data_IF_394163463208
#
_entry.id   IF_394163463208
#
_cell.length_a   1.000
_cell.length_b   1.000
_cell.length_c   1.000
_cell.angle_alpha   90.00
_cell.angle_beta   90.00
_cell.angle_gamma   90.00
#
_symmetry.space_group_name_H-M   'P 1'
#
loop_
_entity.id
_entity.type
_entity.pdbx_description
1 polymer ?
#
# COMPACT_ATOMS: atom_id res chain seq x y z
N UNK A 1 -49.44 23.00 -7.86
CA UNK A 1 -50.00 23.75 -8.44
C UNK A 1 -50.28 24.94 -7.97
N UNK A 2 -49.20 25.87 -8.45
CA UNK A 2 -49.75 26.74 -9.80
C UNK A 2 -50.58 27.93 -9.08
N UNK A 3 -49.67 28.88 -9.69
CA UNK A 3 -50.37 29.98 -10.05
C UNK A 3 -48.63 31.03 -10.72
N UNK A 4 -49.13 30.57 -12.24
CA UNK A 4 -48.27 31.86 -12.78
C UNK A 4 -48.15 32.92 -13.63
N UNK A 5 -47.89 34.20 -14.03
CA UNK A 5 -48.13 35.65 -15.01
C UNK A 5 -46.89 36.56 -14.14
N UNK A 6 -46.79 37.52 -14.86
CA UNK A 6 -45.76 37.11 -16.61
C UNK A 6 -44.90 38.53 -16.91
N UNK A 7 -43.57 38.18 -17.19
CA UNK A 7 -42.84 38.71 -17.91
C UNK A 7 -42.95 40.12 -18.24
N UNK A 8 -41.69 41.07 -18.06
CA UNK A 8 -41.25 41.18 -19.02
C UNK A 8 -39.50 41.40 -19.46
N UNK A 9 -39.30 41.47 -20.33
CA UNK A 9 -37.66 41.54 -21.61
C UNK A 9 -36.99 43.14 -20.90
N UNK A 10 -35.51 42.56 -21.85
CA UNK A 10 -34.57 44.09 -21.82
C UNK A 10 -33.60 44.20 -20.71
N UNK A 11 -32.37 44.27 -21.02
CA UNK A 11 -32.11 44.16 -22.23
C UNK A 11 -30.13 43.52 -21.55
N UNK A 12 -29.59 42.48 -22.46
CA UNK A 12 -28.32 42.32 -22.61
C UNK A 12 -27.57 43.53 -22.87
N UNK A 13 -26.36 44.21 -22.27
CA UNK A 13 -25.74 45.32 -22.39
C UNK A 13 -25.10 45.93 -20.83
N UNK A 14 -24.17 46.14 -20.89
CA UNK A 14 -23.02 46.32 -19.80
C UNK A 14 -22.73 45.88 -18.71
N UNK A 15 -21.89 44.68 -18.59
CA UNK A 15 -20.78 44.03 -17.56
C UNK A 15 -19.37 44.81 -17.99
N UNK A 16 -19.15 46.05 -17.33
CA UNK A 16 -17.99 46.89 -17.47
C UNK A 16 -16.62 45.60 -17.56
N UNK A 17 -16.60 45.06 -18.88
CA UNK A 17 -15.19 44.58 -18.65
C UNK A 17 -14.58 45.14 -17.89
N UNK A 18 -13.68 45.13 -16.57
CA UNK A 18 -12.55 45.70 -15.94
C UNK A 18 -10.93 45.09 -16.68
N UNK A 19 -10.74 45.98 -17.95
CA UNK A 19 -9.27 45.75 -18.46
C UNK A 19 -8.42 45.70 -17.12
N UNK A 20 -8.17 44.30 -16.94
CA UNK A 20 -7.02 43.63 -16.41
C UNK A 20 -5.50 44.56 -16.40
N UNK A 21 -6.09 45.13 -15.00
CA UNK A 21 -4.57 46.30 -15.44
C UNK A 21 -2.99 45.80 -15.50
N UNK A 22 -3.11 44.47 -14.76
CA UNK A 22 -1.45 43.67 -15.01
C UNK A 22 -2.60 42.36 -14.26
N UNK A 23 -1.22 41.32 -14.82
CA UNK A 23 -1.14 39.65 -14.70
C UNK A 23 -0.62 39.77 -12.98
N UNK A 24 -0.76 39.34 -11.71
CA UNK A 24 0.23 38.54 -11.06
C UNK A 24 0.39 37.49 -10.67
N UNK A 25 1.46 36.62 -10.10
CA UNK A 25 1.79 35.63 -9.49
C UNK A 25 2.30 35.60 -7.93
N UNK A 26 1.40 34.93 -6.93
CA UNK A 26 2.29 35.02 -5.49
C UNK A 26 3.18 33.88 -5.30
N UNK A 27 4.60 34.79 -5.23
CA UNK A 27 5.31 33.47 -4.62
C UNK A 27 5.29 33.73 -2.74
N UNK A 28 4.41 32.95 -2.33
CA UNK A 28 4.14 33.17 -0.70
C UNK A 28 5.61 32.68 -0.02
N UNK A 29 6.48 31.41 -0.12
CA UNK A 29 7.12 31.32 0.29
C UNK A 29 8.68 32.33 -0.25
N UNK A 30 8.73 32.59 -1.12
CA UNK A 30 10.21 33.24 -1.65
C UNK A 30 9.50 34.63 -0.98
N UNK A 31 8.55 35.33 -0.12
CA UNK A 31 8.09 36.25 -0.39
C UNK A 31 7.78 37.84 -1.17
N UNK A 32 7.49 37.20 -2.45
CA UNK A 32 7.46 38.39 -3.46
C UNK A 32 5.95 37.99 -4.32
N UNK A 33 5.71 39.44 -4.94
CA UNK A 33 4.68 38.81 -5.82
C UNK A 33 5.36 39.41 -7.19
N UNK A 34 5.08 38.44 -8.40
CA UNK A 34 5.42 38.34 -9.65
C UNK A 34 4.70 39.54 -10.48
N UNK A 35 4.56 40.56 -11.10
CA UNK A 35 3.25 41.22 -11.87
C UNK A 35 3.92 41.39 -13.44
N UNK A 36 3.15 41.51 -14.33
CA UNK A 36 3.18 41.53 -15.52
C UNK A 36 2.19 42.29 -16.27
N UNK A 37 2.35 43.10 -16.96
CA UNK A 37 1.43 44.41 -17.78
C UNK A 37 1.98 44.68 -19.21
N UNK A 38 0.50 44.79 -19.77
CA UNK A 38 1.17 45.36 -21.77
C UNK A 38 1.61 46.71 -21.14
N UNK A 39 2.42 46.85 -22.33
CA UNK A 39 2.99 48.65 -22.62
C UNK A 39 2.39 49.11 -23.40
N UNK A 40 2.37 48.67 -24.99
CA UNK A 40 2.33 49.18 -25.82
C UNK A 40 2.07 48.12 -26.78
N UNK A 41 1.15 47.49 -27.79
CA UNK A 41 1.29 46.61 -28.95
C UNK A 41 1.95 45.11 -28.28
N UNK A 42 3.08 44.80 -28.53
CA UNK A 42 3.78 43.50 -28.63
C UNK A 42 5.01 43.77 -27.28
N UNK A 43 4.62 44.88 -26.52
CA UNK A 43 5.66 45.28 -25.24
C UNK A 43 5.38 44.95 -23.98
N UNK A 44 5.63 44.14 -23.39
CA UNK A 44 5.21 43.50 -22.10
C UNK A 44 6.27 44.18 -20.78
N UNK A 45 6.01 44.40 -19.61
CA UNK A 45 6.49 45.14 -19.27
C UNK A 45 6.30 44.10 -17.56
N UNK A 46 7.73 43.41 -17.30
CA UNK A 46 7.68 42.37 -15.87
C UNK A 46 8.61 43.07 -14.56
N UNK A 47 8.27 43.65 -13.26
CA UNK A 47 8.74 43.31 -12.21
C UNK A 47 8.13 42.27 -10.89
N UNK A 48 9.14 42.44 -9.83
CA UNK A 48 8.75 42.03 -8.64
C UNK A 48 8.27 43.23 -7.78
N UNK A 49 7.23 42.44 -6.83
CA UNK A 49 6.99 43.67 -5.90
C UNK A 49 7.30 42.52 -4.37
N UNK A 50 8.36 43.21 -3.83
CA UNK A 50 8.58 42.30 -2.64
C UNK A 50 9.48 43.77 -1.70
N UNK A 51 9.36 43.53 -0.63
CA UNK A 51 9.84 44.26 0.71
C UNK A 51 11.41 44.22 0.82
N UNK A 52 11.81 43.35 0.43
CA UNK A 52 13.56 43.06 0.35
C UNK A 52 13.90 42.05 -1.24
N UNK A 53 15.31 42.26 -1.10
CA UNK A 53 16.26 41.52 -2.48
C UNK A 53 15.36 40.02 -2.00
N UNK A 54 15.11 39.58 -3.66
CA UNK A 54 14.66 37.89 -3.56
C UNK A 54 15.69 37.13 -4.21
N UNK A 55 15.24 36.02 -4.34
CA UNK A 55 15.54 35.54 -5.02
C UNK A 55 14.70 34.55 -6.00
N UNK A 56 15.01 34.85 -7.21
CA UNK A 56 14.11 34.21 -8.61
C UNK A 56 14.41 33.00 -8.53
N UNK A 57 13.34 31.95 -8.30
CA UNK A 57 13.62 30.46 -8.27
C UNK A 57 12.49 29.85 -9.54
N UNK A 58 10.98 30.43 -9.47
CA UNK A 58 10.07 29.64 -10.17
C UNK A 58 9.68 30.88 -11.36
N UNK A 59 9.59 30.19 -12.35
CA UNK A 59 9.24 30.68 -13.62
C UNK A 59 7.82 30.47 -13.89
N UNK A 60 7.31 31.59 -13.80
CA UNK A 60 5.76 31.61 -14.13
C UNK A 60 5.16 31.31 -15.90
N UNK A 61 5.52 30.48 -16.52
CA UNK A 61 5.19 30.20 -17.72
C UNK A 61 3.82 30.13 -18.13
N UNK A 62 2.99 29.84 -16.72
CA UNK A 62 1.16 29.83 -17.15
C UNK A 62 0.77 31.68 -17.34
N UNK A 63 1.55 31.97 -16.54
CA UNK A 63 1.33 33.99 -16.09
C UNK A 63 1.59 34.22 -17.86
N UNK A 64 3.09 33.92 -18.41
CA UNK A 64 3.44 34.61 -19.52
C UNK A 64 2.13 33.96 -20.84
N UNK A 65 1.49 32.82 -20.77
CA UNK A 65 1.27 32.30 -21.74
C UNK A 65 -0.61 32.86 -21.44
N UNK A 66 -1.10 33.57 -20.26
CA UNK A 66 -2.43 34.35 -20.60
C UNK A 66 -2.15 35.73 -20.53
N UNK A 67 -0.58 35.74 -20.22
CA UNK A 67 -0.67 37.66 -20.97
C UNK A 67 -0.71 37.56 -22.62
N UNK A 68 -0.15 36.48 -23.04
CA UNK A 68 -0.28 36.52 -24.66
C UNK A 68 -1.61 36.22 -25.12
N UNK A 69 -2.34 35.79 -24.01
CA UNK A 69 -3.53 34.90 -24.92
C UNK A 69 -4.47 36.25 -24.63
N UNK A 70 -4.40 36.76 -23.73
CA UNK A 70 -5.40 38.12 -23.19
C UNK A 70 -5.09 39.08 -24.09
N UNK A 71 -3.65 39.54 -24.67
CA UNK A 71 -3.23 40.28 -25.45
C UNK A 71 -3.29 39.50 -27.04
N UNK A 72 -3.95 39.14 -27.44
CA UNK A 72 -3.80 38.42 -28.26
C UNK A 72 -2.55 38.59 -29.59
N UNK A 73 -0.96 38.08 -28.35
CA UNK A 73 0.28 38.48 -29.27
C UNK A 73 0.70 36.98 -29.86
N UNK A 74 -0.24 35.85 -29.38
CA UNK A 74 0.08 34.53 -29.86
C UNK A 74 0.48 34.49 -31.49
N UNK A 75 1.00 35.21 -31.93
CA UNK A 75 1.39 35.50 -33.62
C UNK A 75 2.18 35.89 -34.14
N UNK A 76 3.07 36.71 -33.26
CA UNK A 76 4.22 38.04 -33.09
C UNK A 76 4.86 37.78 -32.32
N UNK A 77 6.37 37.61 -32.08
CA UNK A 77 7.06 37.96 -31.31
C UNK A 77 7.34 38.71 -30.69
N UNK A 78 6.84 38.80 -29.07
CA UNK A 78 7.06 39.83 -28.10
C UNK A 78 8.55 40.42 -27.59
N UNK A 79 8.16 41.59 -27.16
CA UNK A 79 9.22 42.57 -26.81
C UNK A 79 9.04 42.32 -24.92
N UNK A 80 10.16 42.06 -24.17
CA UNK A 80 9.95 42.11 -22.81
C UNK A 80 10.68 42.96 -22.31
N UNK A 81 10.46 44.25 -21.21
CA UNK A 81 11.34 45.04 -20.66
C UNK A 81 11.11 44.22 -19.15
N UNK A 82 12.15 44.08 -18.51
CA UNK A 82 12.38 43.60 -17.05
C UNK A 82 13.04 44.31 -16.18
N UNK A 83 12.04 44.65 -15.40
CA UNK A 83 12.86 45.57 -13.96
C UNK A 83 13.50 44.22 -12.80
N UNK A 84 14.58 44.45 -12.31
CA UNK A 84 15.49 43.69 -11.46
C UNK A 84 15.75 44.54 -10.44
N UNK A 85 15.20 45.85 -9.77
CA UNK A 85 15.12 45.96 -9.05
C UNK A 85 15.34 45.61 -7.58
N UNK A 86 14.68 44.50 -7.35
CA UNK A 86 14.69 43.56 -5.93
C UNK A 86 15.01 42.07 -5.99
N UNK A 87 15.93 41.80 -7.30
CA UNK A 87 16.60 40.34 -7.46
C UNK A 87 17.58 40.76 -6.97
N UNK A 88 17.89 40.31 -6.10
CA UNK A 88 19.38 39.64 -5.37
C UNK A 88 19.96 38.52 -6.32
N UNK A 89 19.30 37.56 -6.59
CA UNK A 89 20.21 36.42 -6.94
C UNK A 89 18.74 35.93 -7.96
N UNK A 90 19.78 34.62 -8.46
CA UNK A 90 18.85 34.16 -9.33
C UNK A 90 19.11 32.28 -9.45
N UNK A 91 18.54 31.42 -9.08
CA UNK A 91 18.76 30.11 -8.99
C UNK A 91 19.06 29.42 -10.03
N UNK A 92 19.59 28.45 -9.96
CA UNK A 92 19.78 26.81 -11.21
C UNK A 92 19.01 27.39 -11.90
N UNK A 93 17.62 26.38 -11.05
CA UNK A 93 16.17 26.48 -11.68
C UNK A 93 15.84 27.70 -12.69
N UNK A 94 15.79 28.95 -12.22
CA UNK A 94 15.33 29.93 -12.74
C UNK A 94 16.17 29.95 -13.81
N UNK A 95 17.72 29.74 -14.03
CA UNK A 95 18.25 29.89 -15.34
C UNK A 95 18.14 28.69 -16.28
N UNK A 96 17.65 27.77 -15.87
CA UNK A 96 17.19 26.54 -16.67
C UNK A 96 16.47 26.79 -17.62
N UNK A 97 14.95 27.85 -17.05
CA UNK A 97 13.58 27.90 -17.05
C UNK A 97 13.77 29.22 -17.59
N UNK A 98 14.88 29.93 -17.63
CA UNK A 98 14.43 30.72 -18.69
C UNK A 98 15.17 30.85 -19.93
N UNK A 99 16.17 29.84 -19.95
CA UNK A 99 17.15 29.01 -21.18
C UNK A 99 15.78 28.36 -22.21
N UNK A 100 15.15 27.74 -21.17
CA UNK A 100 14.24 26.79 -22.02
C UNK A 100 13.23 27.78 -22.70
N UNK A 101 12.57 29.09 -22.23
CA UNK A 101 11.82 29.55 -22.74
C UNK A 101 12.65 30.40 -23.75
N UNK A 102 13.73 30.76 -23.72
CA UNK A 102 14.19 31.84 -25.11
C UNK A 102 14.20 30.83 -26.57
N UNK A 103 14.47 29.44 -26.28
CA UNK A 103 14.89 28.49 -27.31
C UNK A 103 13.35 28.04 -27.65
N UNK A 104 12.56 27.44 -26.69
CA UNK A 104 11.41 26.83 -26.88
C UNK A 104 9.85 27.38 -26.77
N UNK A 105 9.62 28.44 -25.98
CA UNK A 105 8.13 29.28 -26.00
C UNK A 105 7.65 29.96 -27.02
N UNK A 106 6.67 29.07 -27.73
CA UNK A 106 6.00 30.48 -28.83
C UNK A 106 4.76 31.52 -28.17
N UNK A 107 4.72 32.50 -28.53
CA UNK A 107 5.46 33.41 -29.89
C UNK A 107 7.00 33.48 -30.03
N UNK A 108 7.54 33.32 -28.52
CA UNK A 108 9.16 33.81 -29.18
C UNK A 108 9.34 35.38 -28.43
N UNK A 109 10.60 35.67 -28.47
CA UNK A 109 11.33 36.89 -28.09
C UNK A 109 11.80 37.76 -29.42
N UNK A 110 11.57 39.36 -29.67
CA UNK A 110 12.40 39.67 -30.41
C UNK A 110 12.99 40.73 -29.66
N UNK A 111 13.04 41.04 -28.90
CA UNK A 111 13.83 41.79 -27.88
C UNK A 111 13.20 41.56 -26.17
N UNK A 112 14.78 41.79 -25.58
CA UNK A 112 14.24 41.53 -23.93
C UNK A 112 15.03 42.74 -23.21
N UNK A 113 14.87 43.79 -22.78
CA UNK A 113 15.40 45.25 -21.91
C UNK A 113 15.54 44.94 -20.65
N UNK A 114 16.92 44.69 -20.08
CA UNK A 114 16.99 44.81 -18.34
C UNK A 114 17.25 45.95 -17.93
N UNK A 115 16.25 46.19 -16.91
CA UNK A 115 16.73 47.53 -16.47
C UNK A 115 16.84 47.39 -14.41
N UNK A 116 17.44 48.22 -14.13
CA UNK A 116 17.63 48.46 -12.57
C UNK A 116 18.37 47.07 -12.01
N UNK A 117 19.28 46.53 -12.79
CA UNK A 117 19.98 45.29 -12.86
C UNK A 117 21.22 45.42 -11.69
N UNK A 118 21.13 44.96 -10.63
CA UNK A 118 22.43 44.76 -9.28
C UNK A 118 23.07 44.40 -9.77
N UNK A 119 24.51 44.72 -9.32
CA UNK A 119 25.60 44.39 -9.50
C UNK A 119 25.90 42.88 -9.44
N UNK A 120 25.52 42.10 -8.00
CA UNK A 120 25.29 40.79 -8.00
C UNK A 120 25.01 39.84 -9.28
N UNK A 121 23.83 40.28 -9.73
CA UNK A 121 23.32 39.79 -11.41
C UNK A 121 23.58 39.84 -12.34
N UNK A 122 24.68 41.02 -12.16
CA UNK A 122 24.76 41.55 -13.85
C UNK A 122 25.99 40.62 -14.53
N UNK A 123 26.64 39.56 -14.36
CA UNK A 123 27.27 38.77 -14.61
C UNK A 123 26.77 37.47 -15.37
N UNK A 124 25.01 37.57 -14.54
CA UNK A 124 24.21 36.70 -15.20
C UNK A 124 23.09 37.19 -16.32
N UNK A 125 23.17 38.58 -16.17
CA UNK A 125 22.31 39.02 -17.58
C UNK A 125 23.28 39.02 -18.55
N UNK A 126 24.39 39.58 -18.32
CA UNK A 126 25.65 39.29 -19.65
C UNK A 126 25.95 38.26 -19.90
N UNK A 127 25.24 37.31 -19.16
CA UNK A 127 26.21 35.53 -19.91
C UNK A 127 24.25 35.33 -20.89
N UNK A 128 23.07 35.87 -19.94
CA UNK A 128 22.11 35.57 -20.26
C UNK A 128 22.00 36.09 -22.09
N UNK A 129 22.73 37.41 -22.02
CA UNK A 129 22.81 38.27 -23.61
C UNK A 129 23.45 37.30 -24.64
N UNK A 130 24.32 36.73 -24.27
CA UNK A 130 25.55 35.98 -24.79
C UNK A 130 25.01 34.82 -25.07
N UNK A 131 24.12 34.41 -24.06
CA UNK A 131 23.52 32.40 -25.17
C UNK A 131 21.91 33.01 -25.94
N UNK A 132 21.60 34.07 -26.05
CA UNK A 132 20.47 34.32 -26.53
C UNK A 132 20.35 34.08 -28.32
N UNK A 133 19.02 33.65 -28.75
CA UNK A 133 19.04 33.29 -30.27
C UNK A 133 19.43 34.37 -31.11
N UNK A 134 20.50 35.01 -31.78
CA UNK A 134 20.04 35.59 -33.45
C UNK A 134 19.14 36.46 -33.83
N UNK A 135 18.30 35.86 -33.63
CA UNK A 135 16.63 36.23 -33.89
C UNK A 135 16.19 37.15 -32.59
N UNK A 136 16.92 37.42 -31.35
CA UNK A 136 16.46 37.61 -29.41
C UNK A 136 17.65 39.10 -29.71
N UNK A 137 17.15 40.34 -29.82
CA UNK A 137 18.02 41.45 -29.13
C UNK A 137 18.06 41.19 -27.41
N UNK A 138 19.01 41.45 -27.10
CA UNK A 138 19.16 41.84 -25.65
C UNK A 138 19.85 42.93 -25.42
N UNK A 139 19.22 43.41 -24.51
CA UNK A 139 19.84 44.90 -24.23
C UNK A 139 19.28 45.37 -22.62
N UNK A 140 20.41 46.11 -22.44
CA UNK A 140 20.43 46.86 -20.51
C UNK A 140 20.24 48.32 -20.99
N UNK A 141 19.33 48.59 -20.02
CA UNK A 141 18.99 50.20 -19.69
C UNK A 141 19.21 50.62 -18.36
N UNK A 142 19.49 52.02 -18.35
CA UNK A 142 19.34 52.94 -16.77
C UNK A 142 18.37 52.96 -16.15
N UNK A 143 17.18 53.08 -16.70
CA UNK A 143 15.91 53.70 -16.21
C UNK A 143 14.62 53.25 -17.04
N UNK A 144 13.37 52.62 -16.91
CA UNK A 144 12.40 52.53 -17.62
C UNK A 144 11.88 53.46 -18.39
N UNK A 145 12.71 54.54 -18.61
CA UNK A 145 11.96 55.62 -19.95
C UNK A 145 13.09 55.02 -20.80
N UNK A 146 14.66 54.72 -20.80
CA UNK A 146 15.56 54.39 -21.72
C UNK A 146 15.05 52.99 -22.12
N UNK A 147 14.24 52.04 -21.46
CA UNK A 147 14.00 50.64 -22.12
C UNK A 147 12.55 50.25 -22.72
N UNK A 148 12.19 51.45 -22.20
CA UNK A 148 10.70 51.25 -23.16
C UNK A 148 10.78 52.18 -24.18
N UNK A 149 12.24 53.12 -24.63
CA UNK A 149 12.59 53.28 -25.83
C UNK A 149 13.22 52.64 -26.51
N UNK A 150 14.04 51.86 -25.68
CA UNK A 150 14.76 50.38 -26.58
C UNK A 150 14.51 49.44 -26.89
N UNK A 151 12.75 48.93 -26.13
CA UNK A 151 11.66 47.53 -26.44
C UNK A 151 11.13 48.46 -27.76
N UNK A 152 10.75 49.52 -28.33
CA UNK A 152 9.84 50.57 -28.66
C UNK A 152 11.01 50.75 -30.22
N UNK A 153 12.16 50.56 -30.03
CA UNK A 153 12.98 51.24 -31.35
C UNK A 153 12.84 50.25 -32.90
N UNK A 154 13.05 50.83 -33.48
CA UNK A 154 13.15 49.81 -34.65
C UNK A 154 14.33 48.99 -35.36
N UNK A 155 14.56 48.17 -36.23
CA UNK A 155 15.78 47.69 -36.17
C UNK A 155 16.91 47.89 -36.83
N UNK A 156 16.73 49.01 -37.40
CA UNK A 156 17.41 49.60 -38.61
C UNK A 156 18.20 50.90 -37.85
N UNK A 157 18.36 50.88 -36.71
CA UNK A 157 19.86 51.55 -35.70
C UNK A 157 21.18 50.69 -35.35
N UNK A 158 21.66 49.70 -36.25
CA UNK A 158 22.93 49.33 -36.04
C UNK A 158 23.99 50.33 -35.96
N UNK A 159 24.18 51.37 -34.86
CA UNK A 159 25.52 52.21 -34.90
C UNK A 159 26.93 51.55 -34.94
N UNK A 160 27.21 51.50 -36.15
CA UNK A 160 28.47 50.77 -36.22
C UNK A 160 29.77 52.00 -35.76
N UNK A 161 30.24 51.11 -34.54
CA UNK A 161 31.31 51.76 -34.24
C UNK A 161 32.98 51.18 -34.06
N UNK A 162 33.77 51.15 -34.51
CA UNK A 162 35.18 50.36 -34.41
C UNK A 162 35.76 50.04 -33.64
N UNK A 163 36.96 49.56 -33.09
CA UNK A 163 37.69 48.18 -33.47
C UNK A 163 38.12 47.84 -32.24
N UNK A 164 37.28 47.65 -30.95
CA UNK A 164 36.89 46.94 -29.90
C UNK A 164 36.26 45.37 -29.67
N UNK A 165 36.08 44.85 -30.86
CA UNK A 165 35.47 43.88 -31.00
C UNK A 165 35.58 43.01 -30.77
N UNK A 166 37.32 42.32 -31.20
CA UNK A 166 37.82 41.44 -30.58
C UNK A 166 37.71 40.48 -29.17
N UNK A 167 37.75 42.03 -27.98
CA UNK A 167 38.14 41.90 -26.58
C UNK A 167 36.59 41.24 -25.92
N UNK A 168 35.81 42.45 -26.77
CA UNK A 168 34.30 42.46 -26.17
C UNK A 168 33.37 40.99 -27.04
N UNK A 169 34.22 40.20 -28.03
CA UNK A 169 33.20 39.28 -28.85
C UNK A 169 33.93 37.68 -27.70
N UNK A 170 35.72 37.85 -27.77
CA UNK A 170 35.95 37.11 -26.53
C UNK A 170 35.54 36.61 -25.26
N UNK A 171 35.16 37.79 -24.60
CA UNK A 171 34.29 38.58 -22.93
C UNK A 171 32.73 37.58 -23.24
N UNK A 172 31.85 37.81 -24.55
CA UNK A 172 31.16 37.21 -24.59
C UNK A 172 30.79 35.70 -25.24
N UNK A 173 31.90 35.38 -25.92
CA UNK A 173 32.07 33.90 -25.96
C UNK A 173 32.11 33.35 -24.23
N UNK A 174 33.25 33.80 -23.56
CA UNK A 174 33.41 33.16 -22.48
C UNK A 174 32.29 32.83 -21.60
N UNK A 175 31.44 33.89 -21.96
CA UNK A 175 29.97 34.23 -20.85
C UNK A 175 29.23 33.20 -21.45
N UNK A 176 29.24 32.91 -22.70
CA UNK A 176 28.05 32.07 -23.60
C UNK A 176 28.80 30.67 -23.38
N UNK A 177 29.78 30.33 -23.27
CA UNK A 177 30.24 28.61 -22.86
C UNK A 177 29.84 28.26 -21.35
N UNK A 178 29.89 29.27 -20.40
CA UNK A 178 30.26 29.02 -19.07
C UNK A 178 28.54 28.91 -18.52
N UNK A 179 27.54 29.59 -19.63
CA UNK A 179 25.92 30.11 -19.39
C UNK A 179 25.28 28.26 -20.04
N UNK A 180 26.51 28.11 -21.31
CA UNK A 180 25.69 26.81 -21.68
C UNK A 180 25.87 25.32 -21.41
N UNK A 181 27.19 25.48 -20.18
CA UNK A 181 27.89 24.53 -19.83
C UNK A 181 26.70 24.34 -18.47
N UNK A 182 26.50 25.61 -17.32
CA UNK A 182 26.28 25.36 -16.35
C UNK A 182 24.52 25.48 -16.49
N UNK A 183 23.99 26.17 -17.30
CA UNK A 183 22.51 26.38 -17.35
C UNK A 183 21.96 25.37 -18.41
N UNK A 184 22.33 25.16 -19.34
CA UNK A 184 22.01 24.36 -20.19
C UNK A 184 22.28 22.94 -20.64
N UNK A 185 23.20 22.25 -19.52
CA UNK A 185 23.91 20.99 -19.65
C UNK A 185 24.38 20.81 -20.76
N UNK A 186 25.53 21.85 -21.49
CA UNK A 186 26.08 21.58 -22.68
C UNK A 186 27.10 21.13 -22.81
N UNK A 187 27.77 20.16 -22.00
CA UNK A 187 29.04 19.00 -21.56
C UNK A 187 29.94 19.14 -22.97
N UNK A 188 29.11 19.00 -23.97
CA UNK A 188 29.97 18.68 -25.34
C UNK A 188 29.96 19.53 -25.89
N UNK A 189 30.15 20.89 -26.04
CA UNK A 189 29.85 22.00 -27.09
C UNK A 189 31.52 22.39 -27.21
N UNK A 190 31.92 23.04 -28.49
CA UNK A 190 33.17 23.05 -28.56
C UNK A 190 33.41 24.38 -27.93
N UNK A 191 34.23 24.97 -27.25
CA UNK A 191 34.72 26.27 -26.84
C UNK A 191 35.85 26.64 -27.54
N UNK A 192 35.37 27.69 -28.32
CA UNK A 192 36.74 28.37 -28.93
C UNK A 192 37.51 28.99 -28.35
N UNK A 193 38.83 28.71 -28.13
CA UNK A 193 40.12 28.70 -27.37
C UNK A 193 40.57 29.98 -28.22
N UNK A 194 41.15 30.79 -27.74
CA UNK A 194 41.64 31.90 -28.67
C UNK A 194 43.27 31.77 -28.55
N UNK A 195 43.88 32.46 -29.24
CA UNK A 195 45.46 32.06 -29.73
C UNK A 195 46.10 32.26 -28.22
N UNK A 196 47.02 31.74 -28.24
CA UNK A 196 47.98 31.47 -26.77
C UNK A 196 48.34 32.98 -26.45
N UNK A 197 48.35 34.00 -27.29
CA UNK A 197 48.82 35.22 -27.21
C UNK A 197 47.87 36.03 -26.28
N UNK A 198 46.60 35.59 -26.67
CA UNK A 198 45.73 36.31 -26.22
C UNK A 198 45.34 36.53 -24.63
N UNK A 199 44.87 37.26 -23.96
CA UNK A 199 44.95 37.86 -22.34
C UNK A 199 43.74 36.44 -21.95
N UNK A 200 42.60 36.49 -22.51
CA UNK A 200 41.73 35.18 -22.29
C UNK A 200 41.89 34.22 -22.60
N UNK A 201 42.91 33.64 -23.17
CA UNK A 201 43.48 32.36 -23.20
C UNK A 201 43.60 30.88 -22.13
N UNK A 202 44.44 31.25 -21.31
CA UNK A 202 43.95 30.75 -19.53
C UNK A 202 42.95 30.77 -19.44
N UNK A 203 42.17 31.39 -19.15
CA UNK A 203 40.93 31.29 -19.05
C UNK A 203 39.57 30.46 -19.21
N UNK A 204 40.23 30.39 -21.05
CA UNK A 204 39.44 29.40 -22.55
C UNK A 204 39.23 28.01 -21.85
N UNK A 205 41.32 27.93 -21.35
CA UNK A 205 41.56 26.30 -21.04
C UNK A 205 40.95 25.57 -20.17
N UNK A 206 40.63 27.18 -18.79
CA UNK A 206 40.97 26.77 -17.76
C UNK A 206 38.71 26.01 -17.21
N UNK A 207 37.99 26.67 -18.32
CA UNK A 207 36.54 26.01 -18.58
C UNK A 207 36.64 24.69 -19.28
N UNK A 208 37.95 24.62 -20.37
CA UNK A 208 37.67 23.62 -21.14
C UNK A 208 38.01 21.77 -19.99
N UNK A 209 39.08 22.41 -19.62
CA UNK A 209 39.05 21.44 -18.13
C UNK A 209 38.20 21.03 -17.42
N UNK A 210 37.68 22.10 -16.49
CA UNK A 210 36.24 21.96 -16.02
C UNK A 210 34.91 21.62 -16.46
N UNK A 211 35.33 21.95 -18.02
CA UNK A 211 34.10 20.96 -18.88
C UNK A 211 34.71 19.15 -19.18
N UNK A 212 35.64 18.72 -18.93
CA UNK A 212 35.96 17.78 -18.73
C UNK A 212 35.95 17.06 -17.85
N UNK A 213 35.99 17.65 -16.53
CA UNK A 213 35.57 17.33 -15.35
C UNK A 213 34.45 16.95 -14.63
N UNK A 214 33.97 17.25 -15.34
CA UNK A 214 32.28 18.15 -15.21
C UNK A 214 31.68 16.31 -16.16
N UNK A 215 32.39 16.11 -17.28
CA UNK A 215 31.62 15.18 -18.24
C UNK A 215 32.37 13.60 -17.53
N UNK A 216 33.30 13.77 -17.04
CA UNK A 216 33.92 12.70 -16.65
C UNK A 216 33.24 12.32 -14.87
N UNK A 217 32.90 13.19 -14.38
CA UNK A 217 31.71 13.07 -13.21
C UNK A 217 29.93 12.62 -13.36
N UNK A 218 29.57 13.22 -14.90
CA UNK A 218 28.44 12.55 -15.16
C UNK A 218 28.65 11.13 -15.58
N UNK A 219 29.76 11.16 -16.24
CA UNK A 219 30.08 9.20 -16.41
C UNK A 219 29.60 8.62 -15.53
N UNK A 220 30.58 9.28 -14.58
CA UNK A 220 30.67 8.28 -13.28
C UNK A 220 29.08 8.27 -12.39
N UNK A 221 28.76 8.71 -12.57
CA UNK A 221 27.07 9.12 -12.08
C UNK A 221 26.47 8.44 -13.20
N UNK A 222 26.44 8.46 -14.22
CA UNK A 222 26.04 7.20 -14.79
C UNK A 222 26.26 5.68 -14.74
N UNK A 223 27.50 5.40 -14.87
CA UNK A 223 27.37 4.11 -14.59
C UNK A 223 27.46 3.32 -13.12
N UNK A 224 27.19 4.77 -12.00
CA UNK A 224 26.89 4.59 -11.01
C UNK A 224 25.22 3.99 -10.99
N UNK A 225 24.66 5.25 -11.56
CA UNK A 225 22.95 4.35 -11.75
C UNK A 225 22.64 3.21 -12.55
N UNK A 226 23.63 2.74 -13.55
CA UNK A 226 23.23 1.33 -13.94
C UNK A 226 23.57 0.03 -13.34
N UNK A 227 24.96 0.43 -12.33
CA UNK A 227 24.52 -0.87 -11.46
C UNK A 227 23.61 -0.81 -10.59
N UNK A 228 23.21 0.15 -9.79
CA UNK A 228 22.33 0.53 -9.27
C UNK A 228 20.86 -0.38 -10.02
N UNK A 229 20.62 -0.01 -10.73
CA UNK A 229 19.45 -0.47 -11.56
C UNK A 229 19.29 -1.88 -11.97
N UNK A 230 20.98 -2.31 -12.46
CA UNK A 230 21.13 -3.72 -12.29
C UNK A 230 21.32 -4.44 -10.73
N UNK A 231 21.39 -4.34 -10.08
CA UNK A 231 20.93 -4.62 -8.87
C UNK A 231 19.53 -5.07 -8.55
N UNK A 232 18.92 -3.83 -8.77
CA UNK A 232 17.18 -4.10 -8.16
C UNK A 232 16.45 -4.98 -9.46
N UNK A 233 17.00 -4.67 -10.53
CA UNK A 233 16.54 -6.02 -11.21
C UNK A 233 16.93 -7.19 -10.84
N UNK A 234 18.02 -8.00 -10.71
CA UNK A 234 18.25 -8.55 -10.00
C UNK A 234 17.42 -9.43 -8.55
N UNK A 235 17.79 -8.50 -7.89
CA UNK A 235 16.78 -8.93 -6.48
C UNK A 235 14.91 -8.73 -7.28
N UNK A 236 14.49 -8.38 -7.90
CA UNK A 236 13.21 -8.03 -8.38
C UNK A 236 13.30 -9.74 -8.78
N UNK A 237 14.02 -9.90 -9.75
CA UNK A 237 14.21 -11.50 -10.20
C UNK A 237 14.36 -12.82 -9.20
N UNK A 238 15.07 -12.21 -8.59
CA UNK A 238 15.08 -13.45 -7.56
C UNK A 238 13.81 -13.36 -6.20
N UNK A 239 13.55 -12.53 -5.91
CA UNK A 239 11.78 -12.40 -5.29
C UNK A 239 10.62 -12.94 -6.03
N UNK A 240 10.76 -12.86 -7.39
CA UNK A 240 9.57 -13.53 -8.26
C UNK A 240 9.73 -14.65 -8.62
N UNK A 241 10.94 -15.43 -8.14
CA UNK A 241 11.36 -17.14 -8.37
C UNK A 241 11.11 -17.31 -6.92
N UNK A 242 11.35 -16.98 -6.01
CA UNK A 242 11.09 -17.01 -4.52
C UNK A 242 9.87 -17.19 -4.02
N UNK A 243 9.01 -16.25 -4.81
CA UNK A 243 7.41 -16.25 -4.77
C UNK A 243 6.57 -16.87 -5.38
N UNK A 244 7.07 -17.47 -6.63
CA UNK A 244 6.64 -18.62 -7.56
C UNK A 244 7.07 -19.85 -6.81
N UNK A 245 8.26 -19.78 -6.48
CA UNK A 245 8.64 -21.15 -5.49
C UNK A 245 7.53 -21.47 -4.39
N UNK A 246 7.14 -20.46 -3.50
CA UNK A 246 6.44 -20.72 -2.17
C UNK A 246 5.22 -20.80 -2.69
N UNK A 247 4.41 -20.33 -4.12
CA UNK A 247 3.63 -20.82 -4.38
C UNK A 247 2.74 -21.70 -4.69
N UNK A 248 4.14 -22.55 -5.66
CA UNK A 248 3.42 -23.80 -5.66
C UNK A 248 3.70 -24.76 -4.85
N UNK A 249 4.82 -24.38 -3.89
CA UNK A 249 4.61 -25.37 -2.40
C UNK A 249 3.40 -25.00 -1.86
N UNK A 250 2.52 -23.76 -1.65
CA UNK A 250 1.37 -23.87 -0.98
C UNK A 250 0.06 -24.36 -1.98
N UNK A 251 -0.10 -24.53 -3.26
CA UNK A 251 -0.67 -24.96 -3.94
C UNK A 251 -0.65 -26.88 -3.86
N UNK A 252 0.55 -27.15 -4.06
CA UNK A 252 0.80 -28.79 -3.82
C UNK A 252 0.33 -28.74 -2.12
N UNK A 253 0.41 -28.00 -0.99
CA UNK A 253 -0.42 -28.42 0.34
C UNK A 253 -1.78 -28.42 0.35
N UNK A 254 -2.28 -27.51 -0.30
CA UNK A 254 -3.78 -26.92 -0.81
C UNK A 254 -4.48 -28.31 -0.92
N UNK A 255 -3.79 -29.03 -2.36
CA UNK A 255 -4.33 -30.41 -3.15
C UNK A 255 -4.13 -31.62 -1.90
N UNK A 256 -2.92 -31.68 -1.12
CA UNK A 256 -2.63 -32.83 -0.25
C UNK A 256 -4.23 -32.66 0.94
N UNK A 257 -4.00 -31.77 1.61
CA UNK A 257 -5.44 -31.27 2.40
C UNK A 257 -6.39 -31.61 2.24
N UNK A 258 -6.89 -31.09 0.88
CA UNK A 258 -8.18 -31.60 0.19
C UNK A 258 -8.67 -33.32 0.00
N UNK A 259 -7.34 -33.21 -0.03
CA UNK A 259 -7.30 -35.19 -0.08
C UNK A 259 -7.68 -36.13 0.75
N UNK A 260 -6.84 -35.50 1.79
CA UNK A 260 -7.23 -35.34 3.48
C UNK A 260 -8.54 -35.48 3.81
N UNK A 261 -9.12 -34.18 3.51
CA UNK A 261 -10.30 -34.15 4.31
C UNK A 261 -11.17 -34.95 3.25
N UNK A 262 -11.08 -35.18 1.89
CA UNK A 262 -11.98 -36.04 1.51
C UNK A 262 -12.06 -37.62 1.77
N UNK A 263 -10.80 -38.36 1.94
CA UNK A 263 -10.68 -39.19 3.00
C UNK A 263 -11.42 -39.47 3.92
N UNK A 264 -11.21 -38.33 4.87
CA UNK A 264 -11.69 -38.30 5.96
C UNK A 264 -13.25 -38.68 6.25
N UNK A 265 -13.75 -37.70 5.19
CA UNK A 265 -15.18 -37.52 4.95
C UNK A 265 -15.80 -39.01 4.49
N UNK A 266 -15.12 -39.51 3.44
CA UNK A 266 -15.56 -41.20 3.09
C UNK A 266 -15.49 -41.93 4.48
N UNK A 267 -14.38 -41.67 5.16
CA UNK A 267 -14.43 -43.00 6.24
C UNK A 267 -15.28 -42.32 7.46
N UNK A 268 -15.34 -41.41 7.31
CA UNK A 268 -16.85 -40.86 8.59
C UNK A 268 -18.32 -41.65 7.73
N UNK A 269 -18.67 -41.22 6.37
CA UNK A 269 -19.20 -41.78 5.94
C UNK A 269 -19.82 -43.64 6.01
N UNK A 270 -18.89 -44.32 5.74
CA UNK A 270 -18.46 -45.09 5.99
C UNK A 270 -19.31 -45.93 7.45
N UNK A 271 -18.41 -45.20 8.28
CA UNK A 271 -18.76 -45.45 9.74
C UNK A 271 -20.40 -45.40 10.01
N UNK A 272 -20.50 -44.12 9.73
CA UNK A 272 -22.08 -43.61 10.11
C UNK A 272 -23.05 -45.06 9.61
N UNK A 273 -22.42 -45.15 7.93
CA UNK A 273 -23.13 -46.52 7.74
C UNK A 273 -23.59 -47.54 8.73
N UNK A 274 -22.02 -47.96 9.33
CA UNK A 274 -22.05 -49.60 9.93
C UNK A 274 -22.79 -48.85 11.71
N UNK A 275 -22.29 -47.96 12.10
CA UNK A 275 -23.48 -47.20 13.39
C UNK A 275 -25.04 -47.62 12.55
N UNK A 276 -25.67 -46.90 11.86
CA UNK A 276 -26.96 -47.28 11.55
C UNK A 276 -27.17 -48.77 11.58
N UNK A 277 -26.55 -49.45 10.71
CA UNK A 277 -26.61 -50.62 10.67
C UNK A 277 -26.82 -51.65 12.35
N UNK A 278 -25.87 -51.58 12.67
CA UNK A 278 -25.51 -51.58 14.49
C UNK A 278 -26.92 -51.36 15.37
N UNK A 279 -27.01 -49.86 14.90
CA UNK A 279 -28.29 -49.58 15.67
C UNK A 279 -29.58 -50.29 15.35
N UNK A 280 -29.94 -50.43 13.73
CA UNK A 280 -30.91 -50.80 13.17
C UNK A 280 -31.08 -52.50 14.04
N UNK A 281 -30.21 -53.19 13.90
CA UNK A 281 -30.37 -54.49 14.63
C UNK A 281 -30.55 -54.66 16.00
N UNK A 282 -30.00 -53.67 16.70
CA UNK A 282 -29.96 -53.67 18.25
C UNK A 282 -31.46 -53.23 18.04
N UNK A 283 -32.20 -52.31 17.86
CA UNK A 283 -33.66 -51.74 17.77
C UNK A 283 -34.67 -53.47 17.23
N UNK A 284 -34.74 -54.16 16.41
CA UNK A 284 -35.06 -55.31 16.29
C UNK A 284 -35.02 -56.38 17.13
N UNK A 285 -34.02 -56.25 18.18
CA UNK A 285 -33.35 -57.66 18.69
C UNK A 285 -34.50 -57.31 20.21
N UNK A 286 -34.32 -55.49 20.39
CA UNK A 286 -35.13 -55.25 21.52
C UNK A 286 -36.84 -55.42 21.21
N UNK A 287 -37.06 -55.31 19.93
CA UNK A 287 -38.42 -55.62 20.01
C UNK A 287 -39.01 -57.11 19.97
N UNK A 288 -38.13 -57.92 19.29
CA UNK A 288 -37.98 -59.02 19.38
C UNK A 288 -38.65 -59.53 21.08
N UNK A 289 -37.44 -59.42 21.66
CA UNK A 289 -37.58 -59.54 23.31
C UNK A 289 -39.15 -59.15 23.94
N UNK A 290 -39.58 -57.77 23.32
CA UNK A 290 -40.59 -57.18 23.90
C UNK A 290 -41.67 -58.52 23.52
N UNK A 291 -41.83 -58.78 21.92
CA UNK A 291 -42.73 -59.68 22.06
C UNK A 291 -42.80 -61.02 22.40
N UNK A 292 -41.74 -61.41 22.51
CA UNK A 292 -41.36 -62.61 23.21
C UNK A 292 -41.79 -62.71 25.32
N UNK A 293 -41.94 -61.50 25.77
CA UNK A 293 -42.48 -61.26 26.55
C UNK A 293 -44.15 -61.33 26.89
N UNK A 294 -44.33 -60.09 25.67
CA UNK A 294 -46.10 -60.34 25.50
C UNK A 294 -46.26 -61.54 24.93
N UNK A 295 -46.15 -62.42 24.52
CA UNK A 295 -46.44 -64.01 24.16
C UNK A 295 -46.98 -64.58 25.58
N UNK A 296 -45.13 -64.56 26.23
CA UNK A 296 -45.31 -64.91 27.83
C UNK A 296 -46.37 -64.87 28.77
N UNK A 297 -46.78 -63.36 28.36
CA UNK A 297 -48.41 -62.99 29.52
C UNK A 297 -49.11 -63.81 29.04
N UNK A 298 -49.42 -63.90 27.93
CA UNK A 298 -51.00 -64.94 27.13
C UNK A 298 -50.24 -65.87 27.32
N UNK A 299 -49.06 -67.21 27.67
CA UNK A 299 -49.60 -68.67 28.20
C UNK A 299 -49.98 -68.53 29.73
N UNK A 300 -51.29 -69.84 29.66
CA UNK A 300 -51.37 -70.02 31.12
C UNK A 300 -50.80 -71.18 31.30
N UNK A 301 -49.58 -70.67 32.45
CA UNK A 301 -48.73 -71.98 32.30
C UNK A 301 -48.42 -71.52 34.39
N UNK A 302 -47.62 -72.28 34.94
CA UNK A 302 -47.92 -72.41 36.20
C UNK A 302 -46.99 -70.95 36.38
N UNK A 303 -47.71 -70.10 38.15
CA UNK A 303 -46.92 -68.69 38.03
C UNK A 303 -45.52 -68.71 38.59
N UNK A 304 -45.16 -69.93 39.03
CA UNK A 304 -43.41 -69.89 39.32
C UNK A 304 -42.60 -69.97 37.85
N UNK A 305 -42.91 -70.92 36.94
CA UNK A 305 -42.35 -70.64 35.80
C UNK A 305 -42.88 -69.44 34.70
N UNK A 306 -43.66 -69.02 34.75
CA UNK A 306 -43.99 -68.19 34.29
C UNK A 306 -43.49 -66.36 34.78
N UNK A 307 -43.28 -66.53 36.30
CA UNK A 307 -42.38 -65.35 36.88
C UNK A 307 -40.60 -65.69 36.30
N UNK A 308 -40.46 -67.15 36.37
CA UNK A 308 -39.07 -66.99 35.75
C UNK A 308 -38.67 -66.49 34.76
N UNK A 309 -39.84 -66.69 33.62
CA UNK A 309 -39.22 -66.68 32.21
C UNK A 309 -39.95 -65.13 32.06
N UNK A 310 -40.50 -64.82 32.47
CA UNK A 310 -40.81 -62.89 32.52
C UNK A 310 -39.65 -62.46 33.37
N UNK A 311 -39.13 -62.43 34.46
CA UNK A 311 -38.14 -62.18 35.37
C UNK A 311 -36.93 -62.06 33.77
N UNK A 312 -36.19 -63.27 33.70
CA UNK A 312 -35.08 -63.62 32.45
C UNK A 312 -35.58 -62.19 31.20
N UNK A 313 -36.68 -62.23 30.42
CA UNK A 313 -37.11 -61.12 29.53
C UNK A 313 -36.50 -59.92 29.96
N UNK A 314 -37.44 -59.60 31.44
CA UNK A 314 -37.00 -58.28 31.79
C UNK A 314 -35.15 -57.90 32.03
N UNK A 315 -34.86 -58.84 32.63
CA UNK A 315 -32.88 -58.85 32.34
C UNK A 315 -32.64 -58.61 31.44
N UNK A 316 -32.68 -59.64 30.71
CA UNK A 316 -32.58 -59.22 28.80
C UNK A 316 -32.48 -57.35 28.63
N UNK A 317 -34.02 -56.83 28.79
CA UNK A 317 -34.48 -55.60 28.41
C UNK A 317 -33.46 -54.37 28.92
N UNK A 318 -33.41 -54.92 30.66
CA UNK A 318 -32.94 -54.16 31.22
C UNK A 318 -31.29 -53.91 30.51
N UNK A 319 -30.57 -55.04 30.70
CA UNK A 319 -29.03 -55.64 30.18
C UNK A 319 -29.63 -54.20 29.09
N UNK A 320 -29.95 -54.50 27.68
CA UNK A 320 -29.78 -53.91 26.68
C UNK A 320 -29.91 -51.90 26.77
N UNK A 321 -30.59 -51.67 27.58
CA UNK A 321 -31.18 -50.50 27.84
C UNK A 321 -30.08 -49.40 28.57
N UNK A 322 -29.40 -50.95 29.83
CA UNK A 322 -27.96 -50.15 30.65
C UNK A 322 -26.57 -50.01 29.20
N UNK A 323 -26.69 -50.59 28.28
CA UNK A 323 -25.91 -50.77 27.32
C UNK A 323 -26.13 -49.76 25.91
N UNK A 324 -27.16 -49.38 25.89
CA UNK A 324 -27.51 -48.10 24.64
C UNK A 324 -26.96 -47.11 25.64
N UNK A 325 -27.46 -46.61 26.76
CA UNK A 325 -27.32 -45.70 27.84
C UNK A 325 -25.58 -45.23 28.12
N UNK A 326 -24.66 -46.24 27.98
CA UNK A 326 -23.51 -46.44 28.18
C UNK A 326 -22.91 -46.60 27.29
N UNK A 327 -23.05 -46.91 26.30
CA UNK A 327 -22.54 -47.23 24.75
C UNK A 327 -21.42 -47.88 24.69
N UNK A 328 -21.58 -49.41 25.70
CA UNK A 328 -20.89 -50.32 26.10
C UNK A 328 -21.51 -51.89 25.87
N UNK A 329 -21.13 -52.92 25.36
CA UNK A 329 -21.40 -54.45 25.33
C UNK A 329 -21.37 -55.07 27.01
N UNK A 330 -22.55 -55.18 27.51
CA UNK A 330 -22.65 -55.58 28.62
C UNK A 330 -22.34 -57.08 28.67
N UNK A 331 -22.19 -57.89 29.68
CA UNK A 331 -22.34 -59.32 30.42
C UNK A 331 -23.98 -58.82 30.85
N UNK A 332 -24.53 -60.23 31.61
CA UNK A 332 -25.61 -60.01 32.57
C UNK A 332 -25.45 -59.80 33.76
N UNK A 333 -23.88 -59.95 34.35
CA UNK A 333 -23.18 -59.75 35.51
C UNK A 333 -22.57 -58.43 35.58
N UNK A 334 -22.12 -57.38 34.22
CA UNK A 334 -22.19 -56.30 34.38
C UNK A 334 -23.37 -55.77 34.42
N UNK A 335 -24.75 -55.49 33.87
CA UNK A 335 -25.67 -55.21 33.62
C UNK A 335 -26.62 -55.43 35.75
N UNK A 336 -26.31 -56.10 35.81
CA UNK A 336 -26.71 -56.41 37.26
C UNK A 336 -26.06 -55.53 37.95
N UNK A 337 -24.72 -55.95 37.89
CA UNK A 337 -23.77 -54.64 38.78
C UNK A 337 -24.02 -53.23 38.73
N UNK A 338 -24.48 -52.70 37.75
CA UNK A 338 -24.64 -51.72 36.98
C UNK A 338 -25.99 -51.21 37.97
N UNK A 339 -27.38 -51.64 37.30
CA UNK A 339 -28.32 -51.88 38.61
C UNK A 339 -28.00 -51.66 40.15
N UNK A 340 -26.99 -52.50 40.70
CA UNK A 340 -26.98 -51.93 41.98
C UNK A 340 -26.36 -50.58 42.04
N UNK A 341 -25.04 -50.75 41.72
CA UNK A 341 -24.18 -49.69 41.41
C UNK A 341 -25.60 -48.18 41.76
N UNK A 342 -25.99 -47.91 40.71
CA UNK A 342 -27.09 -46.82 40.51
C UNK A 342 -28.18 -46.90 41.86
N UNK A 343 -28.25 -48.02 41.86
CA UNK A 343 -29.36 -47.77 43.23
C UNK A 343 -28.66 -47.47 44.46
N UNK A 344 -27.24 -47.73 45.05
CA UNK A 344 -26.49 -47.44 45.68
C UNK A 344 -26.18 -45.71 45.76
N UNK A 345 -25.74 -45.69 44.25
CA UNK A 345 -25.53 -44.23 43.80
C UNK A 345 -26.19 -43.72 43.18
N UNK A 346 -27.41 -43.10 43.20
CA UNK A 346 -27.83 -42.29 42.35
C UNK A 346 -27.23 -40.59 41.72
N UNK A 347 -26.37 -40.45 42.25
CA UNK A 347 -25.64 -39.36 41.85
C UNK A 347 -24.76 -39.38 41.23
N UNK A 348 -24.49 -40.32 40.23
CA UNK A 348 -23.19 -40.97 39.78
C UNK A 348 -23.91 -40.62 38.35
N UNK A 349 -23.53 -39.96 36.92
CA UNK A 349 -23.72 -39.47 35.85
C UNK A 349 -23.34 -41.28 35.17
N UNK A 350 -24.01 -40.65 33.92
CA UNK A 350 -23.27 -42.14 32.52
C UNK A 350 -22.44 -41.94 32.38
N UNK A 351 -21.31 -40.99 32.61
CA UNK A 351 -19.75 -40.73 32.36
C UNK A 351 -19.35 -41.95 33.52
N UNK A 352 -19.38 -41.56 34.61
CA UNK A 352 -18.89 -42.28 35.78
C UNK A 352 -19.49 -43.43 35.80
N UNK A 353 -20.41 -44.17 35.63
CA UNK A 353 -21.23 -45.32 35.39
C UNK A 353 -20.12 -46.70 34.40
N UNK A 354 -19.96 -45.10 33.13
CA UNK A 354 -19.04 -46.02 32.46
C UNK A 354 -17.73 -46.32 33.19
N UNK A 355 -17.01 -45.57 33.51
CA UNK A 355 -16.39 -45.77 34.32
C UNK A 355 -15.90 -46.57 35.31
N UNK A 356 -16.51 -46.61 36.32
CA UNK A 356 -16.95 -47.67 37.06
C UNK A 356 -16.77 -48.90 36.77
N UNK A 357 -17.77 -49.35 35.50
CA UNK A 357 -17.57 -50.64 35.06
C UNK A 357 -15.63 -51.05 34.33
N UNK A 358 -15.41 -49.88 33.75
CA UNK A 358 -13.95 -50.32 33.32
C UNK A 358 -13.21 -50.18 34.02
N UNK A 359 -13.12 -49.62 35.49
CA UNK A 359 -12.45 -50.22 36.58
C UNK A 359 -12.84 -51.68 36.96
N UNK A 360 -13.64 -52.07 36.98
CA UNK A 360 -14.57 -53.17 37.02
C UNK A 360 -13.78 -54.32 36.90
N UNK A 361 -13.64 -54.15 35.48
CA UNK A 361 -13.18 -54.80 34.38
C UNK A 361 -11.25 -54.92 34.43
N UNK A 362 -11.05 -54.05 35.11
CA UNK A 362 -9.54 -54.25 35.45
C UNK A 362 -8.63 -53.27 34.25
N UNK A 363 -9.13 -52.47 33.19
CA UNK A 363 -8.48 -51.67 32.73
C UNK A 363 -7.68 -50.76 33.38
N UNK A 364 -6.57 -50.26 32.52
CA UNK A 364 -5.16 -49.35 33.20
C UNK A 364 -6.10 -47.53 32.95
N UNK A 365 -5.55 -46.87 34.22
CA UNK A 365 -5.99 -45.24 33.95
C UNK A 365 -5.82 -44.79 32.59
N UNK A 366 -4.96 -45.28 32.16
CA UNK A 366 -4.58 -44.86 30.25
C UNK A 366 -5.40 -45.12 29.69
N UNK A 367 -5.78 -46.61 29.49
CA UNK A 367 -7.21 -47.14 28.30
C UNK A 367 -7.92 -46.63 28.61
N UNK A 368 -8.88 -46.39 30.15
CA UNK A 368 -9.96 -45.30 30.15
C UNK A 368 -10.17 -43.99 29.93
N UNK A 369 -8.56 -43.54 30.07
CA UNK A 369 -8.67 -42.00 29.77
C UNK A 369 -8.68 -42.03 28.30
N UNK A 370 -8.10 -42.36 27.54
CA UNK A 370 -8.14 -43.11 26.37
C UNK A 370 -10.19 -42.72 25.67
N UNK A 371 -10.39 -44.14 26.02
CA UNK A 371 -11.45 -44.65 25.74
C UNK A 371 -12.51 -43.62 25.70
N UNK A 372 -12.01 -42.61 26.68
CA UNK A 372 -13.65 -41.60 27.25
C UNK A 372 -13.21 -40.28 26.52
N UNK A 373 -11.65 -40.19 26.36
CA UNK A 373 -11.86 -39.19 25.46
C UNK A 373 -11.05 -37.85 26.21
N UNK A 374 -10.16 -38.19 27.09
CA UNK A 374 -9.69 -37.24 28.24
C UNK A 374 -8.13 -37.59 28.31
N UNK A 375 -7.58 -36.40 28.98
CA UNK A 375 -5.87 -36.82 29.63
C UNK A 375 -5.99 -37.56 30.54
N UNK A 376 -4.78 -38.01 30.83
CA UNK A 376 -4.64 -38.93 32.38
C UNK A 376 -5.18 -37.77 33.36
N UNK A 377 -4.25 -36.79 33.21
CA UNK A 377 -4.78 -35.70 34.52
C UNK A 377 -5.96 -35.48 34.90
N UNK A 378 -7.53 -35.44 33.57
CA UNK A 378 -8.40 -35.12 33.58
C UNK A 378 -9.23 -36.38 34.36
N UNK A 379 -8.21 -38.07 33.67
CA UNK A 379 -9.13 -38.48 34.57
C UNK A 379 -9.09 -38.57 36.46
N UNK A 380 -7.85 -38.18 37.13
CA UNK A 380 -7.51 -38.47 37.74
C UNK A 380 -8.67 -36.99 38.67
N UNK A 381 -8.63 -36.59 37.93
CA UNK A 381 -9.68 -35.49 38.94
C UNK A 381 -11.22 -35.93 38.69
N UNK A 382 -11.67 -36.68 37.61
CA UNK A 382 -12.81 -37.22 37.53
C UNK A 382 -12.95 -38.78 38.64
N UNK A 383 -11.50 -39.27 39.32
CA UNK A 383 -11.05 -40.54 40.20
C UNK A 383 -11.43 -39.69 41.69
N UNK A 384 -11.02 -38.37 41.92
CA UNK A 384 -11.68 -37.58 42.98
C UNK A 384 -12.99 -37.83 43.07
N UNK A 385 -13.44 -37.16 42.38
CA UNK A 385 -14.77 -36.47 42.03
C UNK A 385 -15.51 -38.23 42.26
N UNK A 386 -14.94 -39.05 41.72
CA UNK A 386 -16.04 -40.29 42.00
C UNK A 386 -16.04 -40.83 43.85
N UNK A 387 -14.56 -40.72 44.28
CA UNK A 387 -14.26 -40.94 45.51
C UNK A 387 -14.99 -40.28 46.21
N UNK A 388 -15.27 -38.92 46.11
CA UNK A 388 -16.18 -38.23 47.24
C UNK A 388 -17.76 -38.56 47.18
N UNK A 389 -18.50 -39.42 45.67
CA UNK A 389 -19.68 -39.49 45.31
C UNK A 389 -20.01 -40.98 45.92
N UNK A 390 -18.86 -41.95 45.85
CA UNK A 390 -19.00 -42.90 46.67
C UNK A 390 -18.79 -42.87 47.74
N UNK A 391 -18.30 -42.43 48.68
CA UNK A 391 -18.87 -41.88 50.02
C UNK A 391 -17.33 -42.95 50.67
N UNK A 392 -16.18 -42.82 49.58
CA UNK A 392 -15.26 -43.22 50.37
C UNK A 392 -14.13 -42.62 51.37
N UNK A 393 -13.29 -43.99 52.51
CA UNK A 393 -12.55 -42.57 52.80
C UNK A 393 -11.11 -42.71 52.43
N UNK A 394 -10.49 -41.64 53.16
CA UNK A 394 -8.78 -41.53 52.46
C UNK A 394 -8.13 -42.72 52.17
N UNK A 395 -7.98 -44.14 52.53
CA UNK A 395 -7.32 -44.91 51.85
C UNK A 395 -7.72 -45.92 51.42
N UNK A 396 -9.73 -45.94 51.15
CA UNK A 396 -10.38 -46.99 50.69
C UNK A 396 -10.17 -46.94 48.80
N UNK A 397 -9.31 -47.86 47.93
CA UNK A 397 -9.61 -47.55 46.82
C UNK A 397 -10.84 -48.32 45.93
N UNK A 398 -11.39 -47.25 45.23
CA UNK A 398 -12.37 -47.23 43.79
C UNK A 398 -12.72 -48.59 42.98
N UNK A 399 -11.56 -48.93 43.43
CA UNK A 399 -11.38 -50.72 42.98
C UNK A 399 -11.95 -51.68 43.53
N UNK A 400 -11.40 -51.72 44.51
CA UNK A 400 -11.96 -52.31 45.67
C UNK A 400 -13.56 -52.52 46.04
N UNK A 401 -14.09 -51.51 46.30
CA UNK A 401 -15.39 -50.99 46.40
C UNK A 401 -16.24 -51.65 45.22
N UNK A 402 -15.84 -51.43 43.91
CA UNK A 402 -16.54 -51.89 42.94
C UNK A 402 -16.64 -53.45 42.77
N UNK A 403 -15.84 -54.05 43.18
CA UNK A 403 -15.30 -55.31 42.87
C UNK A 403 -16.37 -55.55 43.99
N UNK A 404 -16.06 -55.66 45.37
CA UNK A 404 -16.96 -56.11 46.31
C UNK A 404 -18.47 -55.98 46.64
N UNK A 405 -19.06 -54.41 45.67
CA UNK A 405 -20.24 -54.81 45.69
C UNK A 405 -20.68 -55.45 44.23
N UNK A 406 -19.90 -56.04 43.18
CA UNK A 406 -20.46 -57.25 42.29
C UNK A 406 -20.90 -58.52 43.00
N UNK A 407 -19.52 -58.70 43.80
CA UNK A 407 -20.10 -59.96 44.25
C UNK A 407 -20.98 -60.56 45.82
N UNK A 408 -21.42 -59.41 45.97
CA UNK A 408 -22.41 -60.29 47.31
C UNK A 408 -24.02 -60.05 46.31
N UNK A 409 -24.16 -60.89 46.81
CA UNK A 409 -25.51 -61.20 45.66
C UNK A 409 -26.38 -60.64 46.40
#
# INVERSE_FOLDING_TARGET
>A
MYFTLQRNTMTEGDEKATRQTHWESRHEQEGYVKKIRQVKGRILHTWVEAERDIALNTMDNRMLDEVVQDCRLKDLPVCLIWDLSHVGTITLHYKQSIADIIFNWAPGFSRIVFFNIPEAIRIIVESFAAVAPEGISVMTAGSYEEAERKAAAEEHEKNETEPTESHTRAKNEFLAAIARISWMNMLEQHIPIPQPDNRFHSFFKAVEAMQSDLRAKEDEKEMELNQLKQDLEQRLTHMVIKMNAQTELNRKSGRDFEKEISELKSRIATQDMELTRVSTAIAEKTSSLRNLLDQIYALDIDPTQKRQMTDSCLSLIETETIEKRLNIELTEADSVFLSKLQKKHANLNQRELRISLLVKLNYDTREIARSVGISTRGMESIRYRMHKKLGLGKHQSIKTYLSDLSITM
#
